data_IF_454784138034
#
_entry.id   IF_454784138034
#
_cell.length_a   1.000
_cell.length_b   1.000
_cell.length_c   1.000
_cell.angle_alpha   90.00
_cell.angle_beta   90.00
_cell.angle_gamma   90.00
#
_symmetry.space_group_name_H-M   'P 1'
#
loop_
_entity.id
_entity.type
_entity.pdbx_description
1 polymer ?
#
# COMPACT_ATOMS: atom_id res chain seq x y z
N UNK A 1 -0.57 12.49 -29.50
CA UNK A 1 -0.45 13.14 -27.80
C UNK A 1 -0.23 11.65 -27.41
N UNK A 2 0.58 11.72 -26.96
CA UNK A 2 0.73 10.81 -25.79
C UNK A 2 0.59 10.31 -24.43
N UNK A 3 -0.28 9.59 -24.76
CA UNK A 3 -1.48 9.02 -23.33
C UNK A 3 -0.33 8.23 -22.34
N UNK A 4 0.02 8.76 -21.05
CA UNK A 4 0.81 8.44 -20.54
C UNK A 4 0.94 8.73 -18.72
N UNK A 5 -0.10 9.55 -18.49
CA UNK A 5 0.38 9.56 -16.73
C UNK A 5 -1.24 9.47 -16.33
N UNK A 6 -1.06 8.35 -15.83
CA UNK A 6 -2.17 8.17 -14.89
C UNK A 6 -2.45 8.96 -13.86
N UNK A 7 -3.51 9.89 -13.45
CA UNK A 7 -3.84 10.87 -12.39
C UNK A 7 -3.46 10.01 -10.95
N UNK A 8 -2.29 10.48 -10.37
CA UNK A 8 -2.31 10.15 -9.02
C UNK A 8 -3.01 10.96 -8.01
N UNK A 9 -4.04 10.27 -6.82
CA UNK A 9 -4.29 11.34 -6.00
C UNK A 9 -3.98 10.90 -4.28
N UNK A 10 -3.41 11.55 -3.11
CA UNK A 10 -3.46 10.82 -2.11
C UNK A 10 -5.13 11.44 -1.08
N UNK A 11 -5.00 10.19 -0.41
CA UNK A 11 -6.25 10.61 0.70
C UNK A 11 -5.95 10.61 2.08
N UNK A 12 -5.92 11.59 2.59
CA UNK A 12 -5.36 11.69 4.33
C UNK A 12 -6.16 11.34 5.13
N UNK A 13 -5.57 9.52 5.22
CA UNK A 13 -6.44 9.09 6.15
C UNK A 13 -6.04 8.93 7.44
N UNK A 14 -5.07 10.00 7.87
CA UNK A 14 -5.32 10.44 9.21
C UNK A 14 -6.20 11.11 10.46
N UNK A 15 -6.52 10.86 11.19
CA UNK A 15 -7.68 10.74 12.34
C UNK A 15 -7.90 12.30 12.01
N UNK A 16 -9.54 12.72 11.63
CA UNK A 16 -10.48 14.04 10.93
C UNK A 16 -9.62 15.35 11.39
N UNK A 17 -9.62 15.31 12.83
CA UNK A 17 -8.70 15.97 13.42
C UNK A 17 -7.19 16.79 13.18
N UNK A 18 -6.63 15.92 12.34
CA UNK A 18 -5.51 15.87 12.11
C UNK A 18 -5.24 16.52 10.93
N UNK A 19 -5.97 16.28 10.25
CA UNK A 19 -6.50 16.53 8.59
C UNK A 19 -5.77 18.04 7.81
N UNK A 20 -4.85 18.33 7.88
CA UNK A 20 -4.80 19.41 6.59
C UNK A 20 -5.83 19.62 5.93
N UNK A 21 -6.30 21.25 6.21
CA UNK A 21 -7.02 22.04 5.33
C UNK A 21 -6.33 22.83 4.91
N UNK A 22 -6.40 23.15 3.13
CA UNK A 22 -6.35 23.82 1.97
C UNK A 22 -7.35 25.64 2.57
N UNK A 23 -6.39 26.62 2.38
CA UNK A 23 -7.35 27.97 2.70
C UNK A 23 -7.98 28.12 1.81
N UNK A 24 -9.32 28.93 1.40
CA UNK A 24 -9.68 29.73 -0.02
C UNK A 24 -8.56 30.53 -0.34
N UNK A 25 -8.27 30.50 -1.76
CA UNK A 25 -7.54 31.82 -2.01
C UNK A 25 -8.11 33.30 -1.64
N UNK A 26 -7.75 34.27 -1.84
CA UNK A 26 -7.98 36.19 -1.22
C UNK A 26 -9.51 35.92 -2.71
N UNK A 27 -9.21 35.71 -3.27
CA UNK A 27 -10.52 36.29 -4.32
C UNK A 27 -11.37 35.46 -3.67
N UNK A 28 -11.34 33.52 -3.76
CA UNK A 28 -12.47 32.87 -3.42
C UNK A 28 -13.11 33.55 -2.41
N UNK A 29 -12.45 33.92 -0.89
CA UNK A 29 -12.62 34.81 0.21
C UNK A 29 -13.25 35.82 0.28
N UNK A 30 -13.10 36.81 -0.96
CA UNK A 30 -13.81 37.94 -1.21
C UNK A 30 -15.19 37.80 -1.70
N UNK A 31 -15.63 36.77 -2.18
CA UNK A 31 -16.34 36.17 -2.86
C UNK A 31 -17.70 35.88 -2.23
N UNK A 32 -17.44 35.53 -0.51
CA UNK A 32 -18.16 35.07 0.41
C UNK A 32 -18.53 36.30 1.30
N UNK A 33 -19.70 36.09 1.81
CA UNK A 33 -20.47 37.12 2.92
C UNK A 33 -19.43 37.09 3.79
N UNK A 34 -19.70 38.47 4.38
CA UNK A 34 -19.12 39.02 5.79
C UNK A 34 -19.17 38.30 6.65
N UNK A 35 -19.96 37.41 6.62
CA UNK A 35 -20.40 36.04 8.36
C UNK A 35 -20.10 34.71 7.87
N UNK A 36 -19.77 34.63 6.96
CA UNK A 36 -18.95 33.28 6.76
C UNK A 36 -17.65 32.60 7.05
N UNK A 37 -17.93 31.88 7.74
CA UNK A 37 -16.95 30.78 8.11
C UNK A 37 -16.18 29.96 7.54
N UNK A 38 -16.85 29.77 6.27
CA UNK A 38 -16.47 29.01 5.32
C UNK A 38 -14.82 29.07 4.55
N UNK A 39 -14.11 29.50 5.33
CA UNK A 39 -12.60 29.76 5.01
C UNK A 39 -11.75 28.63 3.89
N UNK A 40 -11.86 27.26 4.70
CA UNK A 40 -11.12 26.14 3.77
C UNK A 40 -11.87 25.94 2.86
N UNK A 41 -11.15 24.96 2.08
CA UNK A 41 -11.51 24.43 0.68
C UNK A 41 -12.19 23.13 0.88
N UNK A 42 -12.92 22.37 0.18
CA UNK A 42 -13.41 21.59 0.08
C UNK A 42 -12.56 20.05 -0.03
N UNK A 43 -12.24 19.02 0.85
CA UNK A 43 -11.64 17.98 0.83
C UNK A 43 -12.15 17.23 -0.04
N UNK A 44 -11.85 15.34 0.04
CA UNK A 44 -12.30 14.47 -0.15
C UNK A 44 -13.67 13.84 0.65
N UNK A 45 -13.09 14.12 1.75
CA UNK A 45 -14.23 13.65 2.58
C UNK A 45 -15.50 14.01 2.40
N UNK A 46 -15.28 15.86 2.48
CA UNK A 46 -16.26 16.90 3.01
C UNK A 46 -17.25 16.80 1.41
N UNK A 47 -16.66 16.41 0.34
CA UNK A 47 -17.46 15.91 -0.99
C UNK A 47 -17.90 14.35 -1.15
N UNK A 48 -17.59 13.32 -0.28
CA UNK A 48 -18.00 11.99 0.01
C UNK A 48 -19.49 12.29 0.93
N UNK A 49 -19.16 13.34 1.95
CA UNK A 49 -20.11 13.02 3.32
C UNK A 49 -21.41 14.08 2.10
N UNK A 50 -21.36 15.25 1.66
CA UNK A 50 -22.42 15.67 0.90
C UNK A 50 -22.75 15.25 -0.78
N UNK A 51 -22.18 13.80 -0.84
CA UNK A 51 -21.98 12.95 -2.22
C UNK A 51 -24.09 12.17 -2.46
N UNK A 52 -24.46 12.71 -3.65
CA UNK A 52 -26.03 12.26 -3.98
C UNK A 52 -26.51 10.99 -3.35
N UNK A 53 -27.58 10.55 -3.16
CA UNK A 53 -27.99 9.54 -2.47
C UNK A 53 -27.64 7.82 -3.44
N UNK A 54 -28.00 8.49 -4.98
CA UNK A 54 -27.42 7.19 -6.03
C UNK A 54 -25.86 6.85 -5.62
N UNK A 55 -25.35 7.55 -4.66
CA UNK A 55 -23.53 6.99 -4.72
C UNK A 55 -23.49 6.26 -2.87
N UNK A 56 -24.73 5.94 -2.57
CA UNK A 56 -24.31 5.77 -0.90
C UNK A 56 -23.77 4.25 -0.75
N UNK A 57 -23.79 3.78 -1.84
CA UNK A 57 -23.22 2.28 -1.45
C UNK A 57 -21.87 1.86 -2.09
N UNK A 58 -21.03 3.32 -2.62
CA UNK A 58 -19.51 3.01 -3.30
C UNK A 58 -18.78 3.45 -1.84
N UNK A 59 -17.53 3.00 -1.72
CA UNK A 59 -16.82 3.41 -0.59
C UNK A 59 -15.82 4.60 -0.96
N UNK A 60 -15.03 5.16 0.27
CA UNK A 60 -14.42 6.66 -0.20
C UNK A 60 -13.27 6.35 -1.95
N UNK A 61 -12.85 5.31 -1.19
CA UNK A 61 -11.59 4.92 -2.38
C UNK A 61 -12.31 5.31 -3.45
N UNK A 62 -13.48 3.99 -4.51
CA UNK A 62 -14.35 4.09 -5.31
C UNK A 62 -14.81 5.77 -5.48
N UNK A 63 -15.51 6.53 -4.55
CA UNK A 63 -15.33 7.55 -5.31
C UNK A 63 -14.32 8.49 -5.36
N UNK A 64 -13.40 8.94 -4.89
CA UNK A 64 -12.44 9.38 -5.34
C UNK A 64 -11.47 8.75 -6.56
N UNK A 65 -11.38 7.50 -6.47
CA UNK A 65 -10.95 7.17 -8.07
C UNK A 65 -11.70 7.39 -9.08
N UNK A 66 -12.72 6.82 -9.35
CA UNK A 66 -14.35 6.64 -10.16
C UNK A 66 -14.83 7.56 -10.59
N UNK A 67 -15.07 8.77 -9.81
CA UNK A 67 -15.80 9.85 -9.91
C UNK A 67 -15.57 11.32 -9.73
N UNK A 68 -15.58 12.18 -10.91
CA UNK A 68 -15.75 13.48 -10.51
C UNK A 68 -17.30 14.55 -11.29
N UNK A 69 -17.24 15.58 -10.26
CA UNK A 69 -18.40 16.48 -10.25
C UNK A 69 -17.76 16.99 -12.15
N UNK A 70 -19.13 17.51 -12.01
CA UNK A 70 -19.25 17.47 -13.84
C UNK A 70 -19.76 19.35 -13.54
N UNK A 71 -19.54 20.36 -14.32
CA UNK A 71 -19.77 21.43 -14.69
C UNK A 71 -21.29 21.95 -14.16
N UNK A 72 -22.29 20.66 -14.53
CA UNK A 72 -23.49 20.90 -13.49
C UNK A 72 -23.65 20.55 -12.34
N UNK A 73 -22.72 20.07 -12.01
CA UNK A 73 -22.79 19.81 -10.20
C UNK A 73 -22.46 18.16 -10.08
N UNK A 74 -22.89 17.56 -11.08
CA UNK A 74 -23.46 15.97 -10.62
C UNK A 74 -21.75 14.81 -10.84
N UNK A 75 -22.17 14.14 -10.02
CA UNK A 75 -20.80 13.26 -9.87
C UNK A 75 -21.04 12.22 -11.14
N UNK A 76 -19.86 12.10 -12.06
CA UNK A 76 -20.23 11.01 -13.11
C UNK A 76 -18.79 10.16 -13.06
N UNK A 77 -19.08 9.09 -13.93
CA UNK A 77 -17.78 8.12 -13.70
C UNK A 77 -16.59 9.18 -14.79
N UNK A 78 -15.26 8.80 -14.03
CA UNK A 78 -14.22 8.65 -15.49
C UNK A 78 -14.23 7.74 -16.09
N UNK A 79 -13.77 7.60 -17.71
CA UNK A 79 -13.18 7.09 -18.11
C UNK A 79 -11.78 6.44 -17.95
N UNK A 80 -11.03 7.15 -17.27
CA UNK A 80 -10.05 6.74 -16.29
C UNK A 80 -9.85 6.45 -14.85
N UNK A 81 -9.75 5.59 -14.22
CA UNK A 81 -10.16 5.86 -12.73
C UNK A 81 -8.25 6.56 -12.17
N UNK A 82 -8.52 7.14 -10.94
CA UNK A 82 -7.23 7.83 -10.33
C UNK A 82 -6.82 6.60 -9.49
N UNK A 83 -5.53 6.74 -9.61
CA UNK A 83 -4.49 5.70 -9.00
C UNK A 83 -4.79 6.41 -7.09
N UNK A 84 -5.28 5.94 -6.67
CA UNK A 84 -5.39 6.23 -4.71
C UNK A 84 -3.97 5.94 -4.48
N UNK A 85 -3.42 7.40 -3.46
CA UNK A 85 -2.18 6.65 -2.43
C UNK A 85 -2.87 7.04 -0.91
N UNK A 86 -2.79 6.60 -0.24
CA UNK A 86 -3.10 6.94 1.40
C UNK A 86 -1.99 6.71 2.54
N UNK A 87 -2.04 6.78 3.83
CA UNK A 87 -0.77 6.53 4.35
C UNK A 87 0.20 5.30 4.51
N UNK A 88 -0.71 4.22 4.41
CA UNK A 88 -0.75 2.92 4.26
C UNK A 88 0.32 2.37 5.58
N UNK A 89 -0.62 2.54 6.88
CA UNK A 89 -0.51 2.22 8.12
C UNK A 89 -0.16 0.69 7.84
N UNK A 90 1.60 0.26 8.54
CA UNK A 90 1.55 -1.39 8.64
C UNK A 90 1.14 -2.22 9.51
N UNK A 91 0.95 -3.21 9.31
CA UNK A 91 -0.26 -4.34 9.84
C UNK A 91 0.55 -4.75 11.23
N UNK A 92 2.28 -4.58 11.24
CA UNK A 92 2.54 -5.31 12.05
C UNK A 92 3.35 -4.38 13.31
N UNK A 93 3.59 -3.18 13.05
CA UNK A 93 3.51 -2.05 13.98
C UNK A 93 2.39 -1.51 14.63
N UNK A 94 0.85 -0.59 13.64
CA UNK A 94 -0.01 0.02 13.64
C UNK A 94 -1.38 -0.96 13.39
N UNK A 95 -0.99 -1.88 13.63
CA UNK A 95 -2.39 -3.01 13.78
C UNK A 95 -3.98 -2.06 13.73
N UNK A 96 -4.31 -0.60 14.97
CA UNK A 96 -5.53 -0.62 15.04
C UNK A 96 -5.82 0.58 13.94
N UNK A 97 -4.41 1.46 12.96
CA UNK A 97 -4.66 2.13 12.59
C UNK A 97 -4.70 1.76 11.11
N UNK A 98 -4.54 0.54 10.72
CA UNK A 98 -4.42 -0.35 9.91
C UNK A 98 -5.95 -0.54 9.30
N UNK A 99 -6.28 -1.10 10.74
CA UNK A 99 -7.84 -1.58 10.86
C UNK A 99 -8.89 -0.05 10.25
N UNK A 100 -8.93 0.77 10.96
CA UNK A 100 -9.49 1.75 10.56
C UNK A 100 -8.83 2.71 9.46
N UNK A 101 -7.98 2.57 8.81
CA UNK A 101 -7.64 2.95 7.59
C UNK A 101 -8.46 1.97 6.33
N UNK A 102 -8.46 0.75 6.66
CA UNK A 102 -9.39 0.24 5.37
C UNK A 102 -10.63 0.18 5.67
N UNK A 103 -11.48 0.15 6.91
CA UNK A 103 -12.56 0.59 7.19
C UNK A 103 -12.93 1.47 6.34
N UNK A 104 -12.15 2.89 6.32
CA UNK A 104 -12.59 4.31 5.95
C UNK A 104 -12.26 3.89 4.70
N UNK A 105 -11.35 3.52 3.86
CA UNK A 105 -11.07 3.47 2.44
C UNK A 105 -12.30 2.23 1.58
N UNK A 106 -12.34 1.63 1.90
CA UNK A 106 -13.11 0.32 1.39
C UNK A 106 -14.57 0.11 1.30
N UNK A 107 -14.73 0.50 2.94
CA UNK A 107 -16.62 0.60 3.52
C UNK A 107 -17.59 1.97 2.84
N UNK A 108 -18.59 2.21 2.18
CA UNK A 108 -19.22 2.90 2.35
C UNK A 108 -19.88 3.61 3.83
N UNK A 109 -19.89 5.19 3.81
CA UNK A 109 -20.20 5.61 5.35
C UNK A 109 -20.28 6.77 4.66
N UNK A 110 -21.44 7.93 5.25
CA UNK A 110 -21.74 8.97 5.30
C UNK A 110 -20.95 9.74 6.28
N UNK A 111 -20.99 9.66 7.53
CA UNK A 111 -20.44 10.38 8.81
C UNK A 111 -19.22 9.79 9.21
N UNK A 112 -18.21 9.22 9.14
CA UNK A 112 -16.86 9.21 9.62
C UNK A 112 -16.91 9.21 10.78
N UNK A 113 -16.89 10.32 11.41
CA UNK A 113 -17.18 10.79 13.25
C UNK A 113 -17.88 9.29 14.11
N UNK A 114 -19.00 9.76 13.50
CA UNK A 114 -20.43 8.64 14.02
C UNK A 114 -20.68 7.51 13.86
N UNK A 115 -19.77 7.23 12.53
CA UNK A 115 -19.77 5.56 12.36
C UNK A 115 -18.70 5.15 12.17
N UNK A 116 -17.35 5.06 11.74
CA UNK A 116 -16.11 4.67 12.03
C UNK A 116 -15.40 4.58 13.29
N UNK A 117 -15.53 6.16 13.49
CA UNK A 117 -14.98 6.62 14.54
C UNK A 117 -14.86 6.28 16.42
N UNK A 118 -16.29 6.93 16.35
CA UNK A 118 -17.02 6.92 17.49
C UNK A 118 -17.28 5.38 18.27
N UNK A 119 -16.85 5.34 19.92
CA UNK A 119 -16.89 3.84 20.23
C UNK A 119 -15.93 3.20 19.63
N UNK A 120 -14.74 3.71 19.04
CA UNK A 120 -13.61 2.62 18.32
C UNK A 120 -14.52 1.65 17.32
N UNK A 121 -15.29 1.53 16.91
CA UNK A 121 -16.48 1.50 15.77
C UNK A 121 -15.95 0.42 14.73
N UNK A 122 -14.95 0.82 13.96
CA UNK A 122 -14.01 0.73 13.03
C UNK A 122 -13.27 -1.05 13.32
N UNK A 123 -13.19 -1.23 14.62
CA UNK A 123 -12.33 -2.40 15.51
C UNK A 123 -13.65 -3.53 14.85
N UNK A 124 -14.88 -3.39 14.86
CA UNK A 124 -15.80 -4.79 14.81
C UNK A 124 -15.91 -4.22 13.19
N UNK A 125 -16.45 -3.55 12.38
CA UNK A 125 -16.50 -3.28 11.10
C UNK A 125 -15.47 -3.93 10.05
N UNK A 126 -14.34 -3.52 10.72
CA UNK A 126 -13.16 -4.44 10.49
C UNK A 126 -13.23 -5.83 10.19
N UNK A 127 -13.41 -6.07 11.29
CA UNK A 127 -13.58 -7.93 11.74
C UNK A 127 -14.68 -8.52 11.09
N UNK A 128 -16.15 -7.62 10.66
CA UNK A 128 -17.08 -8.33 10.26
C UNK A 128 -17.04 -8.16 8.65
N UNK A 129 -16.34 -7.18 7.96
CA UNK A 129 -16.32 -7.10 7.26
C UNK A 129 -14.79 -7.21 6.03
N UNK A 130 -14.05 -8.07 7.09
CA UNK A 130 -12.39 -8.54 6.35
C UNK A 130 -12.66 -9.03 5.12
N UNK A 131 -13.32 -10.05 5.00
CA UNK A 131 -13.37 -10.38 3.03
C UNK A 131 -13.77 -9.35 2.41
N UNK A 132 -14.99 -8.45 2.27
CA UNK A 132 -14.86 -7.47 1.65
C UNK A 132 -14.32 -6.68 1.92
N UNK A 133 -13.59 -5.79 2.28
CA UNK A 133 -12.53 -5.27 2.29
C UNK A 133 -11.19 -5.93 1.28
N UNK A 134 -10.73 -6.55 1.73
CA UNK A 134 -10.03 -7.21 1.38
C UNK A 134 -10.17 -7.79 -0.30
N UNK A 135 -11.35 -7.77 -0.64
CA UNK A 135 -11.80 -7.79 -2.19
C UNK A 135 -11.87 -6.74 -2.72
N UNK A 136 -12.58 -5.65 -1.99
CA UNK A 136 -12.28 -4.19 -2.68
C UNK A 136 -10.75 -3.68 -2.86
N UNK A 137 -10.29 -3.70 -2.24
CA UNK A 137 -8.61 -3.67 -1.59
C UNK A 137 -7.71 -4.45 -2.80
N UNK A 138 -8.06 -4.66 -3.92
CA UNK A 138 -7.58 -5.26 -5.05
C UNK A 138 -7.46 -4.38 -5.94
N UNK A 139 -8.97 -3.88 -6.07
CA UNK A 139 -9.54 -3.02 -7.50
C UNK A 139 -8.22 -2.25 -7.40
N UNK A 140 -7.97 -1.43 -6.05
CA UNK A 140 -6.76 -0.36 -6.71
C UNK A 140 -5.38 -0.70 -6.26
N UNK A 141 -4.94 -2.19 -6.06
CA UNK A 141 -3.45 -2.84 -5.93
C UNK A 141 -3.32 -3.11 -7.52
N UNK A 142 -2.42 -2.36 -7.89
CA UNK A 142 -2.10 -2.15 -9.26
C UNK A 142 -0.92 -3.57 -9.18
N UNK A 143 -1.87 -4.88 -10.68
CA UNK A 143 -1.35 -5.85 -11.08
C UNK A 143 0.04 -5.35 -10.99
N UNK A 144 1.26 -4.97 -10.72
CA UNK A 144 2.39 -5.14 -10.70
C UNK A 144 2.88 -6.29 -11.14
N UNK A 145 2.91 -6.38 -12.38
CA UNK A 145 3.11 -8.07 -13.37
C UNK A 145 5.00 -7.57 -12.91
N UNK A 146 5.24 -8.24 -11.67
CA UNK A 146 6.63 -8.55 -11.15
C UNK A 146 7.74 -9.05 -12.04
N UNK A 147 7.44 -10.07 -12.57
CA UNK A 147 7.97 -10.38 -13.80
C UNK A 147 8.22 -9.60 -15.09
N UNK A 148 7.39 -8.98 -15.40
CA UNK A 148 7.63 -8.01 -16.89
C UNK A 148 8.73 -6.71 -15.88
N UNK A 149 8.30 -6.62 -14.90
CA UNK A 149 9.03 -5.14 -14.30
C UNK A 149 10.66 -5.79 -14.16
N UNK A 150 10.77 -7.01 -13.49
CA UNK A 150 12.37 -7.34 -13.53
C UNK A 150 12.66 -7.68 -15.12
N UNK A 151 12.13 -8.00 -15.99
CA UNK A 151 12.41 -8.20 -17.34
C UNK A 151 12.60 -7.17 -17.64
N UNK A 152 11.95 -5.91 -18.09
CA UNK A 152 12.22 -4.96 -18.54
C UNK A 152 13.60 -4.12 -17.53
N UNK A 153 13.57 -4.35 -16.40
CA UNK A 153 14.94 -3.57 -15.76
C UNK A 153 16.30 -4.77 -15.71
N UNK A 154 16.10 -5.88 -16.21
CA UNK A 154 16.92 -6.48 -16.72
C UNK A 154 17.62 -5.90 -18.30
N UNK A 155 16.52 -6.15 -18.83
CA UNK A 155 17.22 -5.24 -20.44
C UNK A 155 17.38 -4.02 -20.28
N UNK A 156 17.28 -3.45 -19.46
CA UNK A 156 17.54 -2.04 -19.69
C UNK A 156 19.12 -2.03 -19.09
N UNK A 157 19.18 -2.91 -18.03
CA UNK A 157 20.63 -3.11 -17.51
C UNK A 157 21.44 -3.52 -18.47
N UNK A 158 20.93 -3.88 -19.83
CA UNK A 158 21.81 -5.26 -20.82
C UNK A 158 22.18 -4.32 -21.91
N UNK A 159 21.65 -2.81 -22.13
CA UNK A 159 21.85 -2.45 -23.03
C UNK A 159 23.55 -1.50 -22.91
N UNK A 160 24.49 -1.90 -22.06
CA UNK A 160 25.87 -1.42 -22.36
C UNK A 160 26.88 -2.69 -22.30
N UNK A 161 26.59 -3.90 -22.83
CA UNK A 161 27.80 -4.62 -23.24
C UNK A 161 28.02 -5.12 -24.88
N UNK A 162 29.49 -3.98 -25.36
CA UNK A 162 29.44 -4.91 -26.95
C UNK A 162 29.80 -6.31 -26.57
N UNK A 163 29.11 -6.71 -27.33
CA UNK A 163 29.22 -8.99 -27.34
C UNK A 163 30.25 -8.65 -28.15
N UNK A 164 32.16 -9.08 -27.55
CA UNK A 164 32.27 -9.67 -28.29
C UNK A 164 32.69 -11.18 -27.86
N UNK A 165 32.58 -12.20 -28.19
CA UNK A 165 31.89 -13.19 -28.39
C UNK A 165 32.63 -14.75 -27.38
N UNK A 166 32.13 -15.18 -26.35
CA UNK A 166 32.32 -16.25 -25.81
C UNK A 166 30.91 -16.55 -25.32
N UNK A 167 30.73 -18.34 -25.82
CA UNK A 167 29.76 -19.26 -24.97
C UNK A 167 29.77 -19.20 -23.44
N UNK A 168 28.16 -18.97 -22.97
CA UNK A 168 27.85 -19.06 -21.44
C UNK A 168 28.14 -20.69 -21.16
N UNK A 169 29.07 -20.86 -20.24
CA UNK A 169 29.01 -22.04 -19.33
C UNK A 169 29.45 -20.99 -17.76
N UNK A 170 28.83 -21.73 -16.58
CA UNK A 170 28.80 -21.07 -15.58
C UNK A 170 29.41 -19.65 -14.72
N UNK A 171 27.66 -19.15 -14.37
CA UNK A 171 27.94 -17.92 -13.47
C UNK A 171 28.24 -18.83 -11.84
N UNK A 172 29.41 -19.27 -11.61
CA UNK A 172 29.60 -19.66 -10.20
C UNK A 172 31.35 -19.29 -10.24
N UNK A 173 31.20 -17.75 -10.30
CA UNK A 173 32.92 -17.47 -10.56
C UNK A 173 32.60 -15.79 -10.65
N UNK A 174 32.53 -15.06 -10.23
CA UNK A 174 32.62 -13.28 -10.72
C UNK A 174 33.00 -13.04 -9.35
N UNK A 175 34.47 -12.84 -8.79
CA UNK A 175 35.23 -12.32 -8.09
C UNK A 175 34.65 -10.63 -8.13
N UNK A 176 34.18 -10.31 -7.20
CA UNK A 176 34.02 -8.67 -7.31
C UNK A 176 34.87 -7.88 -7.60
N UNK A 177 35.13 -7.17 -8.20
CA UNK A 177 35.74 -5.84 -8.17
C UNK A 177 36.32 -5.40 -7.00
N UNK A 178 37.71 -4.86 -6.98
CA UNK A 178 38.24 -4.59 -5.35
C UNK A 178 37.22 -3.36 -5.32
N UNK A 179 36.75 -2.87 -4.13
CA UNK A 179 35.60 -1.75 -3.98
C UNK A 179 36.65 -0.47 -3.58
N UNK A 180 36.60 0.67 -4.96
CA UNK A 180 37.57 1.19 -4.71
C UNK A 180 37.29 2.69 -3.63
N UNK A 181 36.38 2.13 -2.37
CA UNK A 181 36.58 2.84 -0.98
C UNK A 181 36.97 1.61 -0.27
N UNK A 182 37.43 0.45 -0.38
CA UNK A 182 37.55 -0.40 0.50
C UNK A 182 38.63 -0.14 1.83
N UNK A 183 39.67 1.34 2.17
CA UNK A 183 40.34 1.46 2.34
C UNK A 183 39.54 2.93 3.12
N UNK A 184 38.10 2.98 2.87
CA UNK A 184 37.54 4.26 3.17
C UNK A 184 36.65 3.62 4.45
N UNK A 185 36.53 2.45 4.35
CA UNK A 185 35.65 1.44 5.04
C UNK A 185 36.17 0.69 6.28
N UNK A 186 37.50 0.40 5.81
CA UNK A 186 38.63 0.29 6.55
C UNK A 186 39.61 1.05 7.66
N UNK A 187 39.10 2.24 7.63
CA UNK A 187 40.21 3.13 8.72
C UNK A 187 39.09 3.22 9.88
N UNK A 188 39.67 2.78 10.93
CA UNK A 188 38.94 2.89 12.14
C UNK A 188 38.90 4.27 13.17
N UNK A 189 39.76 5.05 12.32
CA UNK A 189 39.43 6.52 12.64
C UNK A 189 38.68 7.27 12.08
N UNK A 190 37.69 7.03 10.48
CA UNK A 190 36.87 7.85 10.03
C UNK A 190 35.68 7.44 10.71
N UNK A 191 35.30 8.72 11.07
CA UNK A 191 34.11 9.26 12.11
C UNK A 191 32.83 9.18 10.84
N UNK A 192 32.97 8.27 9.92
CA UNK A 192 31.72 8.57 8.70
C UNK A 192 31.22 6.84 8.73
N UNK A 193 30.33 6.85 9.74
CA UNK A 193 29.20 6.05 9.48
C UNK A 193 28.94 5.10 10.52
N UNK A 194 29.13 5.71 11.80
CA UNK A 194 28.47 4.88 12.82
C UNK A 194 27.04 4.75 12.66
N UNK A 195 26.47 5.77 12.00
CA UNK A 195 25.11 5.67 12.01
C UNK A 195 24.41 4.99 10.51
N UNK A 196 25.20 4.90 9.72
CA UNK A 196 25.25 3.93 8.98
C UNK A 196 25.51 2.58 9.27
N UNK A 197 26.35 2.10 10.14
CA UNK A 197 26.29 0.74 10.46
C UNK A 197 25.20 0.34 10.98
N UNK A 198 25.02 1.51 12.44
CA UNK A 198 23.68 0.75 13.11
C UNK A 198 22.49 0.96 12.38
N UNK A 199 22.10 1.66 11.82
CA UNK A 199 20.84 1.88 10.92
C UNK A 199 21.05 0.69 9.32
N UNK A 200 22.58 -0.37 9.29
CA UNK A 200 22.28 -1.41 8.39
C UNK A 200 22.19 -2.56 9.13
N UNK A 201 22.56 -2.87 10.85
CA UNK A 201 22.17 -3.77 11.83
C UNK A 201 20.86 -4.11 12.19
N UNK A 202 20.10 -2.45 12.79
CA UNK A 202 18.71 -2.79 12.60
C UNK A 202 17.88 -3.20 11.32
N UNK A 203 18.33 -2.84 10.18
CA UNK A 203 17.74 -3.54 9.06
C UNK A 203 18.22 -4.94 8.98
N UNK A 204 19.30 -5.22 8.91
CA UNK A 204 19.53 -6.85 9.09
C UNK A 204 18.77 -7.33 9.98
N UNK A 205 18.74 -7.23 11.10
CA UNK A 205 17.73 -7.85 12.42
C UNK A 205 16.66 -7.54 12.05
N UNK A 206 15.52 -6.98 11.52
CA UNK A 206 14.30 -6.96 11.05
C UNK A 206 13.92 -7.73 9.08
N UNK A 207 15.07 -8.02 8.72
CA UNK A 207 15.44 -8.83 7.73
C UNK A 207 15.62 -10.41 8.17
N UNK A 208 16.53 -10.13 9.39
CA UNK A 208 16.40 -11.83 10.06
C UNK A 208 15.20 -12.15 10.74
N UNK A 209 14.56 -11.11 11.29
CA UNK A 209 13.11 -11.47 11.84
C UNK A 209 12.32 -12.24 11.14
N UNK A 210 12.14 -11.59 9.53
CA UNK A 210 11.10 -11.58 8.44
C UNK A 210 11.93 -13.18 8.04
N UNK A 211 13.40 -13.61 7.67
CA UNK A 211 13.44 -14.69 7.49
C UNK A 211 13.32 -15.84 8.68
N UNK A 212 13.30 -15.36 9.93
CA UNK A 212 13.30 -16.22 10.91
C UNK A 212 11.57 -16.77 11.10
N UNK A 213 10.75 -15.83 10.51
CA UNK A 213 8.90 -15.70 10.13
C UNK A 213 8.63 -16.73 9.38
N UNK A 214 9.88 -16.21 8.02
CA UNK A 214 9.46 -17.34 7.21
C UNK A 214 10.03 -18.43 6.89
N UNK A 215 10.85 -18.72 7.71
CA UNK A 215 11.38 -20.33 8.08
C UNK A 215 10.46 -20.94 9.02
N UNK A 216 9.73 -19.90 10.10
CA UNK A 216 8.73 -20.57 10.75
C UNK A 216 7.74 -20.90 10.42
N UNK A 217 6.96 -20.25 9.45
CA UNK A 217 5.69 -20.26 8.84
C UNK A 217 5.62 -21.50 7.62
N UNK A 218 7.45 -21.46 6.84
CA UNK A 218 7.32 -22.83 5.98
C UNK A 218 7.18 -23.84 6.86
N UNK A 219 7.76 -24.49 8.04
CA UNK A 219 7.73 -25.35 9.23
C UNK A 219 6.45 -25.95 9.76
N UNK A 220 5.64 -24.42 9.72
CA UNK A 220 4.15 -24.85 10.32
C UNK A 220 3.26 -25.45 9.32
N UNK A 221 3.31 -25.17 7.98
CA UNK A 221 2.91 -25.61 7.08
C UNK A 221 3.33 -27.17 6.52
N UNK A 222 4.42 -27.24 6.65
CA UNK A 222 5.30 -28.41 6.70
C UNK A 222 4.47 -29.46 7.47
N UNK A 223 4.80 -29.30 8.72
CA UNK A 223 3.78 -30.22 10.06
C UNK A 223 2.42 -30.08 9.26
N UNK A 224 1.36 -28.96 9.39
CA UNK A 224 0.36 -29.42 9.00
C UNK A 224 0.04 -30.29 7.44
N UNK A 225 0.85 -29.93 6.72
CA UNK A 225 0.53 -31.38 5.34
C UNK A 225 1.24 -32.55 5.72
N UNK A 226 2.06 -32.40 6.77
CA UNK A 226 2.66 -33.95 7.17
C UNK A 226 1.41 -34.61 7.97
N UNK A 227 0.81 -33.59 8.92
CA UNK A 227 -0.41 -33.73 9.79
C UNK A 227 -1.90 -34.65 8.87
N UNK A 228 -2.08 -34.05 8.10
CA UNK A 228 -3.05 -34.27 6.83
C UNK A 228 -2.86 -35.56 5.76
N UNK A 229 -1.01 -35.80 5.80
CA UNK A 229 -0.89 -37.07 5.16
C UNK A 229 -1.15 -38.54 6.15
N UNK A 230 -0.98 -37.85 7.77
CA UNK A 230 -1.31 -38.89 8.09
C UNK A 230 -2.53 -39.27 8.78
N UNK A 231 -3.63 -38.31 8.83
CA UNK A 231 -5.18 -38.46 8.51
C UNK A 231 -5.46 -39.17 7.48
N UNK A 232 -5.03 -38.91 6.53
CA UNK A 232 -5.63 -39.81 4.91
C UNK A 232 -5.01 -41.12 4.93
N UNK A 233 -3.67 -41.44 5.98
CA UNK A 233 -3.38 -42.58 6.22
C UNK A 233 -4.36 -43.54 6.79
N UNK A 234 -4.62 -42.65 8.00
CA UNK A 234 -5.90 -43.54 8.98
C UNK A 234 -6.93 -43.70 8.03
N UNK A 235 -7.41 -43.15 7.18
CA UNK A 235 -8.73 -43.48 6.60
C UNK A 235 -8.17 -44.77 5.52
N UNK A 236 -7.30 -44.82 5.09
CA UNK A 236 -6.87 -46.40 4.30
C UNK A 236 -6.71 -47.98 5.24
N UNK A 237 -6.61 -47.57 6.43
CA UNK A 237 -6.49 -48.82 7.28
C UNK A 237 -7.62 -49.36 7.46
N UNK A 238 -8.74 -48.80 7.22
CA UNK A 238 -10.01 -49.10 7.99
C UNK A 238 -10.78 -49.84 6.34
N UNK A 239 -10.82 -49.94 5.66
CA UNK A 239 -11.41 -50.58 4.25
C UNK A 239 -10.36 -52.57 3.96
N UNK A 240 -9.49 -52.92 4.68
CA UNK A 240 -9.79 -54.57 4.64
C UNK A 240 -9.47 -55.67 6.22
N UNK A 241 -11.25 -54.93 6.21
CA UNK A 241 -11.60 -56.47 7.33
C UNK A 241 -13.20 -56.96 6.84
#
# INVERSE_FOLDING_TARGET
>A
MSKSSTIVVYIPTIWPVERQRIKKTMKELSELEDDSTDICKENWFDKYEKRPEYLEDISLAQFVSKYYKNNKGDYVLREEPKVIRDRNYDMGSDYNEYRREMVTLHLPFRHEESEIIAESRYLELYEENEALILERRKEFESDIDIEKTLQICRELCRENVPLDGEEVNDVVGLIPAENPFAELYDNPNADLNDDLRLSLFDRLGAIAKKKRISYLIRNFMRLCAEQTRNSEKFCFTLYII
#
